data_IF_628844956570
#
_entry.id   IF_628844956570
#
_cell.length_a   1.000
_cell.length_b   1.000
_cell.length_c   1.000
_cell.angle_alpha   90.00
_cell.angle_beta   90.00
_cell.angle_gamma   90.00
#
_symmetry.space_group_name_H-M   'P 1'
#
loop_
_entity.id
_entity.type
_entity.pdbx_description
1 polymer ?
#
# COMPACT_ATOMS: atom_id res chain seq x y z
N UNK A 1 -3.11 -15.74 -14.64
CA UNK A 1 -3.75 -14.85 -13.57
C UNK A 1 -2.95 -13.73 -13.05
N UNK A 2 -3.21 -13.05 -12.81
CA UNK A 2 -2.49 -11.79 -11.99
C UNK A 2 -1.93 -12.66 -10.80
N UNK A 3 -0.55 -12.62 -10.00
CA UNK A 3 -0.25 -13.03 -8.42
C UNK A 3 -0.12 -12.00 -7.85
N UNK A 4 -0.72 -11.48 -6.93
CA UNK A 4 -0.23 -10.73 -6.09
C UNK A 4 0.59 -11.39 -4.73
N UNK A 5 1.68 -10.70 -4.35
CA UNK A 5 2.52 -10.25 -2.56
C UNK A 5 2.06 -9.38 -2.33
N UNK A 6 1.46 -9.73 -0.88
CA UNK A 6 1.44 -8.96 -0.12
C UNK A 6 1.97 -9.26 1.17
N UNK A 7 3.12 -7.87 1.65
CA UNK A 7 4.01 -7.84 2.81
C UNK A 7 3.28 -7.22 3.78
N UNK A 8 3.64 -7.79 5.15
CA UNK A 8 2.70 -7.28 6.31
C UNK A 8 2.00 -7.87 6.40
N UNK A 9 1.42 -8.46 7.33
CA UNK A 9 0.37 -9.16 7.68
C UNK A 9 -0.43 -8.86 8.86
N UNK A 10 -0.36 -7.37 8.93
CA UNK A 10 -1.29 -7.04 9.94
C UNK A 10 -2.25 -6.65 9.77
N UNK A 11 -2.93 -4.98 10.39
CA UNK A 11 -4.36 -4.72 10.19
C UNK A 11 -4.81 -4.41 9.13
N UNK A 12 -3.96 -3.84 8.07
CA UNK A 12 -4.05 -3.33 6.57
C UNK A 12 -4.04 -4.39 5.93
N UNK A 13 -3.32 -5.78 5.69
CA UNK A 13 -3.25 -6.62 5.06
C UNK A 13 -5.11 -7.27 4.35
N UNK A 14 -5.39 -7.54 5.65
CA UNK A 14 -7.41 -8.34 5.35
C UNK A 14 -7.85 -7.09 3.81
N UNK A 15 -8.04 -5.87 4.47
CA UNK A 15 -8.34 -5.03 3.88
C UNK A 15 -8.18 -4.93 1.95
N UNK A 16 -6.88 -4.94 1.60
CA UNK A 16 -6.11 -5.52 0.49
C UNK A 16 -6.24 -6.71 -0.17
N UNK A 17 -6.80 -7.93 0.72
CA UNK A 17 -6.83 -9.02 0.41
C UNK A 17 -7.99 -9.26 0.00
N UNK A 18 -9.20 -8.64 0.86
CA UNK A 18 -10.43 -8.31 0.27
C UNK A 18 -10.99 -7.57 -1.14
N UNK A 19 -10.57 -6.45 -1.31
CA UNK A 19 -10.24 -5.80 -2.26
C UNK A 19 -9.89 -6.66 -3.38
N UNK A 20 -8.79 -7.01 -3.31
CA UNK A 20 -8.16 -8.59 -4.62
C UNK A 20 -9.37 -9.90 -5.01
N UNK A 21 -9.79 -10.11 -3.40
CA UNK A 21 -10.25 -10.98 -4.16
C UNK A 21 -11.80 -10.35 -4.60
N UNK A 22 -12.10 -9.52 -4.06
CA UNK A 22 -13.70 -9.04 -5.23
C UNK A 22 -13.33 -8.33 -6.39
N UNK A 23 -12.05 -8.06 -7.07
CA UNK A 23 -12.19 -7.84 -8.03
C UNK A 23 -11.23 -9.18 -8.99
N UNK A 24 -11.85 -10.48 -8.31
CA UNK A 24 -11.30 -11.79 -9.21
C UNK A 24 -9.81 -12.21 -8.89
N UNK A 25 -9.04 -11.54 -7.99
CA UNK A 25 -7.80 -12.11 -7.81
C UNK A 25 -7.89 -12.92 -6.67
N UNK A 26 -7.27 -14.27 -6.95
CA UNK A 26 -7.03 -14.80 -5.46
C UNK A 26 -5.59 -15.81 -5.73
N UNK A 27 -4.46 -15.64 -6.35
CA UNK A 27 -3.64 -15.74 -6.54
C UNK A 27 -2.43 -14.93 -5.97
N UNK A 28 -2.85 -14.98 -4.33
CA UNK A 28 -2.64 -13.96 -3.31
C UNK A 28 -1.31 -14.78 -2.52
N UNK A 29 -0.17 -14.21 -2.28
CA UNK A 29 0.79 -14.60 -1.64
C UNK A 29 1.49 -13.83 -0.50
N UNK A 30 1.53 -14.07 1.19
CA UNK A 30 1.46 -13.34 2.27
C UNK A 30 2.84 -13.54 2.63
N UNK A 31 3.43 -12.70 3.12
CA UNK A 31 4.53 -12.36 3.34
C UNK A 31 5.04 -11.57 5.00
N UNK A 32 5.33 -11.77 5.76
CA UNK A 32 5.70 -11.00 6.76
C UNK A 32 6.96 -11.18 7.73
N UNK A 33 7.65 -10.61 8.45
CA UNK A 33 9.20 -11.08 8.97
C UNK A 33 8.66 -11.61 10.23
N UNK A 34 7.50 -11.95 11.02
CA UNK A 34 6.86 -12.78 11.84
C UNK A 34 6.50 -13.86 11.27
N UNK A 35 6.68 -15.13 10.50
CA UNK A 35 6.05 -16.19 9.88
C UNK A 35 4.61 -16.51 10.60
N UNK A 36 4.63 -16.74 11.35
CA UNK A 36 3.51 -16.95 11.96
C UNK A 36 2.17 -16.14 11.67
N UNK A 37 2.46 -15.23 11.99
CA UNK A 37 1.17 -14.03 11.39
C UNK A 37 0.61 -14.10 9.30
N UNK A 38 2.29 -14.22 8.55
CA UNK A 38 1.38 -14.38 7.42
C UNK A 38 0.85 -15.93 7.24
N UNK A 39 1.11 -16.74 8.07
CA UNK A 39 0.57 -18.24 8.05
C UNK A 39 -0.81 -18.33 8.27
N UNK A 40 -0.90 -17.64 9.87
CA UNK A 40 -2.28 -17.34 10.06
C UNK A 40 -3.39 -16.96 9.53
N UNK A 41 -2.86 -15.97 8.78
CA UNK A 41 -3.95 -14.56 8.28
C UNK A 41 -4.19 -15.49 7.01
N UNK A 42 -2.77 -16.25 5.96
CA UNK A 42 -3.32 -16.92 4.80
C UNK A 42 -4.16 -17.83 4.91
N UNK A 43 -4.44 -18.55 6.30
CA UNK A 43 -5.23 -19.46 6.51
C UNK A 43 -6.61 -19.13 6.61
N UNK A 44 -7.10 -17.87 7.12
CA UNK A 44 -8.06 -17.33 7.19
C UNK A 44 -8.90 -16.97 5.74
N UNK A 45 -8.01 -16.61 4.51
CA UNK A 45 -8.35 -16.47 3.68
C UNK A 45 -8.17 -17.36 2.48
N UNK A 46 -8.04 -19.28 3.14
CA UNK A 46 -7.36 -19.78 2.08
C UNK A 46 -6.02 -19.41 0.90
N UNK A 47 -5.13 -18.48 1.66
CA UNK A 47 -4.17 -18.24 0.29
C UNK A 47 -2.84 -19.14 0.73
N UNK A 48 -2.12 -18.60 0.28
CA UNK A 48 -0.68 -19.13 0.16
C UNK A 48 0.44 -18.05 1.21
N UNK A 49 0.92 -18.66 2.31
CA UNK A 49 1.97 -17.50 3.09
C UNK A 49 3.60 -18.23 2.26
N UNK A 50 4.01 -17.17 2.32
CA UNK A 50 6.16 -17.61 1.85
C UNK A 50 6.67 -16.96 2.79
N UNK A 51 8.26 -17.78 3.38
CA UNK A 51 8.82 -16.52 4.26
C UNK A 51 9.31 -15.44 3.13
N UNK A 52 9.67 -14.43 4.49
CA UNK A 52 10.23 -12.80 3.73
C UNK A 52 11.13 -13.07 2.77
N UNK A 53 12.82 -13.65 3.47
CA UNK A 53 13.62 -14.22 2.63
C UNK A 53 13.16 -14.58 1.00
N UNK A 54 11.82 -15.38 0.49
CA UNK A 54 11.86 -15.32 -0.55
C UNK A 54 10.96 -14.21 -1.46
N UNK A 55 10.60 -13.38 -0.92
CA UNK A 55 10.07 -12.13 -1.28
C UNK A 55 10.31 -12.11 -2.99
N UNK A 56 11.46 -12.32 -3.10
CA UNK A 56 11.69 -12.08 -4.90
C UNK A 56 11.91 -13.24 -5.23
N UNK A 57 11.85 -14.25 -4.97
CA UNK A 57 12.00 -15.72 -5.67
C UNK A 57 10.69 -16.52 -6.52
N UNK A 58 9.54 -16.04 -6.21
CA UNK A 58 8.77 -16.32 -6.49
C UNK A 58 8.31 -15.08 -8.21
N UNK A 59 8.98 -15.78 -9.20
CA UNK A 59 8.99 -14.85 -10.94
C UNK A 59 7.74 -14.26 -11.18
N UNK A 60 6.92 -14.96 -10.61
CA UNK A 60 5.20 -14.31 -11.89
C UNK A 60 4.69 -13.34 -11.04
N UNK A 61 5.32 -13.04 -9.57
CA UNK A 61 4.53 -12.21 -8.24
C UNK A 61 4.97 -10.51 -9.60
N UNK A 62 4.17 -10.18 -9.84
CA UNK A 62 4.70 -8.26 -10.40
C UNK A 62 4.12 -7.54 -10.30
N UNK A 63 3.05 -7.71 -9.48
CA UNK A 63 2.22 -7.01 -8.14
C UNK A 63 2.64 -6.85 -6.62
N UNK A 64 2.95 -5.75 -6.19
CA UNK A 64 3.07 -6.22 -4.19
C UNK A 64 2.18 -5.02 -3.81
N UNK A 65 1.94 -5.77 -2.58
CA UNK A 65 1.25 -4.57 -1.87
C UNK A 65 1.93 -4.65 -0.15
N UNK A 66 2.31 -3.38 0.01
CA UNK A 66 3.32 -3.02 0.98
C UNK A 66 2.18 -2.32 2.08
N UNK A 67 1.90 -3.46 3.53
CA UNK A 67 1.25 -2.54 4.24
C UNK A 67 2.10 -3.24 5.54
N UNK A 68 3.20 -2.90 5.73
CA UNK A 68 4.06 -2.55 6.85
C UNK A 68 4.21 -1.99 7.88
N UNK A 69 4.62 -1.58 8.72
CA UNK A 69 4.91 0.10 9.46
C UNK A 69 6.13 1.04 8.24
N UNK A 70 5.33 2.44 8.44
CA UNK A 70 6.05 3.48 7.76
C UNK A 70 7.47 3.09 7.24
N UNK A 71 8.53 3.43 8.69
CA UNK A 71 9.85 2.97 8.90
C UNK A 71 10.14 1.93 7.58
N UNK A 72 10.02 1.11 7.40
CA UNK A 72 10.15 -0.15 6.21
C UNK A 72 9.65 0.35 5.10
N UNK A 73 9.12 1.05 4.91
CA UNK A 73 8.61 1.31 3.49
C UNK A 73 9.19 1.99 2.47
N UNK A 74 10.69 2.83 2.21
CA UNK A 74 11.35 3.16 1.83
C UNK A 74 12.33 1.96 1.32
N UNK A 75 12.98 1.38 2.38
CA UNK A 75 13.71 -0.06 1.77
C UNK A 75 12.96 -0.92 1.15
N UNK A 76 11.60 -1.95 1.16
CA UNK A 76 10.82 -2.62 0.30
C UNK A 76 10.24 -2.12 -0.94
N UNK A 77 9.99 -0.46 -1.12
CA UNK A 77 10.18 0.30 -2.28
C UNK A 77 10.85 0.18 -3.34
N UNK A 78 12.31 0.50 -2.37
CA UNK A 78 13.60 0.06 -3.60
C UNK A 78 13.46 -0.83 -3.53
N UNK A 79 13.91 -2.05 -3.15
CA UNK A 79 13.93 -3.24 -3.31
C UNK A 79 13.02 -3.99 -4.69
N UNK A 80 11.57 -3.37 -4.38
CA UNK A 80 10.74 -4.20 -5.51
C UNK A 80 10.57 -2.86 -6.84
N UNK A 81 11.03 -2.06 -6.88
CA UNK A 81 11.71 -1.03 -8.25
C UNK A 81 12.73 -1.76 -8.56
N UNK A 82 13.71 -1.97 -7.77
CA UNK A 82 15.40 -2.62 -8.38
C UNK A 82 14.98 -3.94 -8.58
N UNK A 83 13.93 -4.90 -8.83
CA UNK A 83 13.66 -5.48 -9.19
C UNK A 83 12.31 -6.21 -10.03
N UNK A 84 12.20 -4.76 -10.55
CA UNK A 84 10.80 -4.29 -11.81
C UNK A 84 9.78 -4.61 -11.44
N UNK A 85 9.49 -4.90 -10.18
CA UNK A 85 8.11 -4.87 -9.67
C UNK A 85 6.92 -3.88 -9.23
N UNK A 86 6.25 -4.12 -9.86
CA UNK A 86 4.80 -2.85 -9.57
C UNK A 86 4.37 -2.81 -7.88
N UNK A 87 3.81 -1.63 -7.49
CA UNK A 87 3.84 -1.70 -5.98
C UNK A 87 2.62 -0.88 -5.80
N UNK A 88 1.60 -1.25 -5.20
CA UNK A 88 0.58 -0.56 -3.73
C UNK A 88 1.56 -0.35 -2.64
N UNK A 89 1.49 0.66 -1.42
CA UNK A 89 2.04 1.04 -0.55
C UNK A 89 1.15 1.82 0.39
N UNK A 90 0.98 1.17 1.59
CA UNK A 90 0.19 1.80 2.51
C UNK A 90 0.39 3.26 2.65
N UNK A 91 0.11 4.64 3.56
CA UNK A 91 0.74 5.75 3.49
C UNK A 91 1.31 5.92 5.01
N UNK A 92 2.17 7.10 4.74
CA UNK A 92 2.36 7.35 4.12
C UNK A 92 3.41 6.60 3.16
N UNK A 93 3.57 6.94 2.12
CA UNK A 93 4.64 6.05 1.07
C UNK A 93 5.50 6.16 1.47
N UNK A 94 6.44 7.25 1.59
CA UNK A 94 7.88 7.55 2.47
C UNK A 94 7.59 8.10 3.48
N UNK A 95 8.40 8.56 4.83
CA UNK A 95 8.68 9.41 5.21
C UNK A 95 9.75 10.65 5.54
N UNK A 96 10.59 10.21 3.61
CA UNK A 96 10.86 11.17 3.33
C UNK A 96 10.73 11.94 1.68
N UNK A 97 11.46 13.45 1.69
CA UNK A 97 11.05 13.75 0.79
C UNK A 97 11.90 13.48 -0.98
N UNK A 98 13.26 13.00 -0.15
CA UNK A 98 14.07 12.96 -1.42
C UNK A 98 14.02 11.34 -1.79
N UNK A 99 13.98 10.70 -0.91
CA UNK A 99 13.25 9.48 -1.29
C UNK A 99 11.82 9.28 -2.26
N UNK A 100 11.08 10.32 -1.97
CA UNK A 100 9.56 9.98 -2.85
C UNK A 100 10.34 10.50 -4.29
N UNK A 101 11.33 11.45 -4.30
CA UNK A 101 11.60 12.00 -6.02
C UNK A 101 12.32 10.53 -6.56
N UNK A 102 13.07 10.24 -5.61
CA UNK A 102 13.96 8.96 -6.54
C UNK A 102 12.88 7.94 -6.73
N UNK A 103 12.14 7.47 -5.96
CA UNK A 103 11.21 6.58 -6.40
C UNK A 103 10.37 7.03 -7.45
N UNK A 104 10.07 8.34 -7.97
CA UNK A 104 9.52 8.84 -8.66
C UNK A 104 9.57 8.37 -10.09
N UNK A 105 11.42 9.25 -10.02
CA UNK A 105 12.43 8.76 -11.33
C UNK A 105 12.45 7.77 -11.33
N UNK A 106 12.87 6.62 -10.79
CA UNK A 106 12.96 5.33 -11.16
C UNK A 106 12.07 4.74 -11.87
N UNK A 107 10.44 4.63 -11.33
CA UNK A 107 9.46 4.18 -11.45
C UNK A 107 8.88 4.63 -12.86
N UNK A 108 9.14 5.70 -13.08
CA UNK A 108 8.74 6.38 -14.28
C UNK A 108 9.99 6.03 -15.72
N UNK A 109 11.40 5.88 -14.93
CA UNK A 109 12.53 5.50 -15.97
C UNK A 109 12.44 3.73 -16.68
N UNK A 110 11.59 2.84 -15.12
CA UNK A 110 11.26 1.63 -16.28
C UNK A 110 9.94 1.33 -16.34
N UNK A 111 9.29 2.25 -16.30
CA UNK A 111 7.88 1.94 -16.36
C UNK A 111 7.04 1.21 -15.16
N UNK A 112 7.33 1.14 -14.36
CA UNK A 112 6.71 0.87 -13.26
C UNK A 112 5.09 1.71 -12.74
N UNK A 113 4.45 0.69 -12.32
CA UNK A 113 3.36 1.56 -11.28
C UNK A 113 3.71 1.55 -9.69
N UNK A 114 3.76 2.79 -9.16
CA UNK A 114 4.24 3.18 -7.62
C UNK A 114 2.89 3.84 -7.43
N UNK A 115 2.34 3.54 -6.51
CA UNK A 115 1.69 3.95 -6.15
C UNK A 115 0.96 4.06 -4.62
N UNK A 116 0.63 4.94 -3.80
CA UNK A 116 0.12 4.60 -2.27
C UNK A 116 -1.11 5.25 -1.92
N UNK A 117 -1.27 3.99 -0.85
CA UNK A 117 -2.29 4.10 -0.57
C UNK A 117 -3.57 5.20 0.21
N UNK A 118 -3.64 6.36 -0.64
CA UNK A 118 -4.23 7.70 -0.09
C UNK A 118 -5.54 7.70 -0.75
N UNK A 119 -6.22 6.56 0.30
CA UNK A 119 -7.99 6.09 0.06
C UNK A 119 -9.26 7.47 -0.19
N UNK A 120 -8.76 8.35 0.47
CA UNK A 120 -9.57 9.67 0.13
C UNK A 120 -9.19 10.30 -1.41
N UNK A 121 -8.50 10.03 -1.63
CA UNK A 121 -8.51 10.37 -3.27
C UNK A 121 -9.90 9.54 -3.98
N UNK A 122 -10.40 8.73 -3.73
CA UNK A 122 -11.33 7.95 -4.31
C UNK A 122 -13.10 7.98 -3.47
N UNK A 123 -12.44 8.86 -2.57
CA UNK A 123 -14.35 8.77 -2.14
C UNK A 123 -14.93 9.57 -2.49
N UNK A 124 -16.21 9.70 -2.67
CA UNK A 124 -17.05 10.47 -3.27
C UNK A 124 -16.92 12.15 -3.36
N UNK A 125 -16.75 12.16 -1.41
CA UNK A 125 -17.12 13.55 -1.47
C UNK A 125 -15.78 14.38 -1.84
N UNK A 126 -14.32 13.56 -2.13
CA UNK A 126 -12.72 14.14 -2.41
C UNK A 126 -13.57 14.56 -4.26
N UNK A 127 -13.91 13.36 -4.56
CA UNK A 127 -14.24 13.51 -6.08
C UNK A 127 -15.08 14.54 -6.32
N UNK A 128 -16.37 15.15 -5.60
CA UNK A 128 -17.18 16.12 -5.70
C UNK A 128 -16.38 17.64 -5.75
N UNK A 129 -15.62 17.49 -4.74
CA UNK A 129 -14.79 19.20 -3.98
C UNK A 129 -14.34 19.21 -5.29
N UNK A 130 -13.19 17.78 -5.49
CA UNK A 130 -12.13 18.59 -6.82
C UNK A 130 -12.82 18.94 -8.03
N UNK A 131 -13.78 18.34 -8.71
CA UNK A 131 -15.14 18.58 -9.67
C UNK A 131 -15.35 20.03 -9.51
N UNK A 132 -15.97 20.90 -8.56
CA UNK A 132 -15.85 21.59 -8.08
C UNK A 132 -15.14 22.70 -8.21
N UNK A 133 -13.61 22.87 -7.27
CA UNK A 133 -12.63 23.53 -7.41
C UNK A 133 -12.06 23.86 -8.89
N UNK A 134 -12.07 22.54 -10.09
CA UNK A 134 -11.97 22.75 -11.14
C UNK A 134 -12.66 23.50 -11.50
N UNK A 135 -14.07 23.50 -11.50
CA UNK A 135 -15.19 24.02 -12.42
C UNK A 135 -15.17 25.79 -12.04
N UNK A 136 -14.59 26.06 -11.04
CA UNK A 136 -14.52 27.30 -10.18
C UNK A 136 -13.00 27.79 -10.39
N UNK A 137 -12.18 27.18 -12.01
CA UNK A 137 -10.97 27.59 -12.17
C UNK A 137 -10.00 27.67 -11.38
N UNK A 138 -9.98 27.11 -10.06
CA UNK A 138 -9.40 27.26 -8.76
C UNK A 138 -9.57 27.83 -7.95
N UNK A 139 -10.72 29.09 -7.95
CA UNK A 139 -10.86 30.06 -6.89
C UNK A 139 -11.45 29.38 -5.95
N UNK A 140 -11.21 29.18 -4.70
CA UNK A 140 -11.13 28.92 -3.65
C UNK A 140 -10.89 29.68 -2.45
N UNK A 141 -11.66 30.56 -1.82
CA UNK A 141 -11.28 31.62 -0.69
C UNK A 141 -11.13 30.58 1.08
N UNK A 142 -11.97 29.81 1.24
CA UNK A 142 -11.99 28.88 2.30
C UNK A 142 -12.45 27.21 1.65
N UNK A 143 -11.63 26.98 2.72
CA UNK A 143 -12.21 25.05 3.00
C UNK A 143 -12.07 25.11 4.27
N UNK A 144 -13.10 23.90 4.40
CA UNK A 144 -13.26 23.68 6.17
C UNK A 144 -13.61 22.17 5.92
N UNK A 145 -12.64 21.00 6.81
CA UNK A 145 -12.60 19.91 6.65
C UNK A 145 -12.54 19.44 7.96
N UNK A 146 -13.48 18.33 8.33
CA UNK A 146 -13.80 18.19 9.07
C UNK A 146 -14.06 16.53 9.14
N UNK A 147 -13.14 15.82 9.87
CA UNK A 147 -13.28 13.83 9.46
C UNK A 147 -12.63 13.69 11.28
N UNK A 148 -13.36 13.04 11.51
CA UNK A 148 -13.58 12.39 12.82
C UNK A 148 -13.72 10.65 12.96
N UNK A 149 -12.50 10.57 13.83
CA UNK A 149 -12.40 8.57 14.16
C UNK A 149 -12.70 8.38 15.65
N UNK A 150 -13.01 7.37 15.57
CA UNK A 150 -12.80 7.14 17.27
C UNK A 150 -11.54 6.68 17.88
N UNK A 151 -9.93 7.27 16.91
CA UNK A 151 -9.02 6.94 17.25
C UNK A 151 -8.48 6.24 17.21
N UNK A 152 -7.25 5.75 16.90
CA UNK A 152 -6.11 5.12 16.81
C UNK A 152 -6.26 3.82 18.34
N UNK A 153 -6.02 2.98 18.20
CA UNK A 153 -6.12 1.44 18.81
C UNK A 153 -4.81 0.74 18.67
N UNK A 154 -3.75 1.12 17.80
CA UNK A 154 -2.55 0.44 17.57
C UNK A 154 -1.66 0.67 18.84
N UNK A 155 -0.72 0.02 19.10
CA UNK A 155 -0.10 0.42 20.20
C UNK A 155 1.77 1.15 19.58
N UNK A 156 1.86 0.98 18.40
CA UNK A 156 2.76 1.27 17.34
C UNK A 156 2.70 2.96 17.03
N UNK A 157 1.21 3.41 17.25
CA UNK A 157 0.88 4.62 16.77
C UNK A 157 1.22 5.59 18.00
N UNK A 158 1.54 4.75 19.64
CA UNK A 158 2.09 5.61 20.55
C UNK A 158 3.66 5.68 20.91
N UNK A 159 4.38 4.53 20.34
CA UNK A 159 5.99 4.50 20.43
C UNK A 159 6.57 5.56 19.99
N UNK A 160 6.87 6.34 20.68
CA UNK A 160 7.99 7.16 20.52
C UNK A 160 9.20 6.68 19.97
N UNK A 161 9.37 6.85 18.85
CA UNK A 161 10.66 6.26 18.21
C UNK A 161 12.12 7.24 18.81
#
# INVERSE_FOLDING_TARGET
MKKIGIIGCGRQAPKHITGYIENGIKDIFLFDSVESRARDLAAQYDLQHRKIEDLLDISDIDIYSICTPPNTHDSLIEKLINNNKHLLCEKPLSLDLDNLLEFERLSNEKGLTVMGGYIYKFSPSHIEMKEFIEANQGHVDNAYFRIASPGATNAWQFSKN
#
